data_IF_108175427606
#
_entry.id   IF_108175427606
#
_cell.length_a   1.000
_cell.length_b   1.000
_cell.length_c   1.000
_cell.angle_alpha   90.00
_cell.angle_beta   90.00
_cell.angle_gamma   90.00
#
_symmetry.space_group_name_H-M   'P 1'
#
loop_
_entity.id
_entity.type
_entity.pdbx_description
1 polymer ?
#
# COMPACT_ATOMS: atom_id res chain seq x y z
N UNK A 1 16.31 11.73 -0.83
CA UNK A 1 15.62 12.64 -1.92
C UNK A 1 14.50 12.28 -1.78
N UNK A 2 13.10 13.51 -2.75
CA UNK A 2 12.29 13.55 -2.41
C UNK A 2 11.84 13.02 -3.49
N UNK A 3 10.04 12.32 -3.77
CA UNK A 3 9.49 12.40 -4.82
C UNK A 3 9.32 13.98 -5.65
N UNK A 4 8.64 13.91 -6.90
CA UNK A 4 8.31 14.88 -7.17
C UNK A 4 6.80 14.94 -6.83
N UNK A 5 6.73 16.10 -6.75
CA UNK A 5 4.98 16.63 -6.43
C UNK A 5 4.02 16.46 -7.05
N UNK A 6 4.39 16.77 -8.41
CA UNK A 6 3.52 17.00 -9.36
C UNK A 6 3.16 15.63 -9.61
N UNK A 7 3.92 14.49 -9.51
CA UNK A 7 4.18 12.84 -9.44
C UNK A 7 2.86 12.15 -9.68
N UNK A 8 2.37 11.38 -10.68
CA UNK A 8 0.99 10.92 -10.29
C UNK A 8 0.83 9.52 -10.63
N UNK A 9 1.95 8.88 -11.16
CA UNK A 9 1.99 7.55 -11.12
C UNK A 9 3.18 7.16 -10.71
N UNK A 10 3.33 6.01 -10.11
CA UNK A 10 5.14 5.68 -9.68
C UNK A 10 4.70 3.89 -9.95
N UNK A 11 5.27 3.55 -10.77
CA UNK A 11 5.58 1.94 -11.47
C UNK A 11 7.39 1.76 -10.70
N UNK A 12 7.29 0.70 -10.28
CA UNK A 12 8.68 -0.30 -9.63
C UNK A 12 7.86 -1.47 -9.24
N UNK A 13 6.96 -2.34 -10.05
CA UNK A 13 7.14 -3.41 -9.78
C UNK A 13 7.88 -4.36 -10.99
N UNK A 14 8.07 -5.74 -10.32
CA UNK A 14 9.32 -6.04 -10.94
C UNK A 14 10.94 -5.67 -11.03
N UNK A 15 11.31 -5.62 -9.75
CA UNK A 15 12.32 -5.04 -9.42
C UNK A 15 13.02 -5.77 -8.03
N UNK A 16 14.41 -5.44 -7.67
CA UNK A 16 14.60 -6.47 -6.52
C UNK A 16 14.94 -5.25 -5.04
N UNK A 17 13.56 -4.76 -4.83
CA UNK A 17 13.62 -3.76 -3.64
C UNK A 17 13.86 -4.95 -2.56
N UNK A 18 14.25 -4.73 -1.53
CA UNK A 18 14.89 -5.83 -0.70
C UNK A 18 14.55 -5.16 0.71
N UNK A 19 14.40 -4.00 0.08
CA UNK A 19 14.26 -3.04 2.10
C UNK A 19 12.93 -2.70 2.19
N UNK A 20 13.01 -1.62 3.12
CA UNK A 20 11.40 -1.34 3.94
C UNK A 20 11.21 -0.31 2.93
N UNK A 21 9.64 -0.06 3.07
CA UNK A 21 9.07 0.90 1.80
C UNK A 21 8.62 1.66 2.94
N UNK A 22 8.11 3.18 3.21
CA UNK A 22 7.75 3.91 3.78
C UNK A 22 6.60 4.96 2.56
N UNK A 23 5.51 4.72 2.88
CA UNK A 23 4.08 5.55 2.52
C UNK A 23 3.74 6.76 3.28
N UNK A 24 4.87 7.20 3.98
CA UNK A 24 3.91 8.29 4.58
C UNK A 24 4.51 9.74 3.70
N UNK A 25 5.27 9.71 3.24
CA UNK A 25 5.50 10.68 2.26
C UNK A 25 4.90 10.78 1.12
N UNK A 26 3.93 10.40 0.64
CA UNK A 26 3.95 10.24 -0.95
C UNK A 26 3.41 11.62 -1.39
N UNK A 27 3.55 11.86 -2.99
CA UNK A 27 3.31 12.89 -3.62
C UNK A 27 1.54 13.05 -3.17
N UNK A 28 1.08 14.25 -2.97
CA UNK A 28 0.12 14.72 -3.08
C UNK A 28 -1.21 14.33 -3.84
N UNK A 29 -0.75 14.23 -5.33
CA UNK A 29 -1.47 14.08 -6.57
C UNK A 29 -1.28 12.94 -7.35
N UNK A 30 -0.61 11.38 -5.97
CA UNK A 30 -0.48 10.30 -6.65
C UNK A 30 -1.60 9.31 -6.73
N UNK A 31 -1.51 8.92 -8.22
CA UNK A 31 -2.61 8.41 -8.36
C UNK A 31 -2.85 6.99 -8.15
N UNK A 32 -1.58 6.56 -8.62
CA UNK A 32 -1.03 5.24 -8.93
C UNK A 32 -0.10 4.74 -8.33
N UNK A 33 0.35 3.52 -7.35
CA UNK A 33 1.22 3.27 -6.68
C UNK A 33 1.57 1.74 -7.06
N UNK A 34 2.42 1.58 -7.84
CA UNK A 34 2.94 0.01 -7.84
C UNK A 34 4.45 -0.29 -7.59
N UNK A 35 4.20 -1.26 -6.59
CA UNK A 35 5.81 -1.28 -5.97
C UNK A 35 5.73 -3.09 -5.95
N UNK A 36 4.59 -3.90 -7.06
CA UNK A 36 4.87 -5.14 -6.69
C UNK A 36 5.77 -6.75 -7.64
N UNK A 37 5.68 -6.84 -7.39
CA UNK A 37 6.77 -8.07 -7.42
C UNK A 37 7.84 -7.95 -6.87
N UNK A 38 8.16 -7.79 -5.76
CA UNK A 38 9.73 -6.93 -5.60
C UNK A 38 10.34 -8.02 -4.39
N UNK A 39 10.68 -7.82 -3.54
CA UNK A 39 11.61 -8.66 -2.17
C UNK A 39 11.35 -8.02 -1.13
N UNK A 40 10.21 -6.72 -0.76
CA UNK A 40 10.12 -5.85 0.56
C UNK A 40 9.71 -6.51 1.50
N UNK A 41 10.30 -6.66 2.55
CA UNK A 41 10.20 -7.59 3.22
C UNK A 41 10.36 -6.73 4.78
N UNK A 42 10.96 -5.59 4.99
CA UNK A 42 11.13 -5.08 6.70
C UNK A 42 10.21 -3.61 6.71
N UNK A 43 10.01 -3.19 7.95
CA UNK A 43 9.05 -2.06 8.37
C UNK A 43 8.23 -2.63 8.76
N UNK A 44 7.00 -1.66 9.35
CA UNK A 44 5.54 -1.30 9.55
C UNK A 44 4.94 -1.12 8.51
N UNK A 45 4.01 -1.83 7.27
CA UNK A 45 3.18 -1.20 6.65
C UNK A 45 2.11 -0.21 7.07
N UNK A 46 2.18 0.76 6.91
CA UNK A 46 1.22 1.59 7.64
C UNK A 46 0.48 2.46 6.29
N UNK A 47 -1.09 2.00 5.64
CA UNK A 47 -1.74 2.77 4.34
C UNK A 47 -2.59 4.15 5.10
N UNK A 48 -2.63 4.39 6.56
CA UNK A 48 -2.93 5.64 7.06
C UNK A 48 -2.66 6.70 6.64
N UNK A 49 -1.86 7.14 5.93
CA UNK A 49 -1.33 8.32 5.31
C UNK A 49 -1.00 8.44 3.71
N UNK A 50 -2.08 7.42 3.14
CA UNK A 50 -1.81 7.39 1.71
C UNK A 50 -2.82 9.13 1.16
N UNK A 51 -2.36 9.67 0.00
CA UNK A 51 -2.86 10.42 -0.41
C UNK A 51 -4.44 9.91 -0.86
N UNK A 52 -5.01 11.35 -0.46
CA UNK A 52 -6.79 11.44 -1.24
C UNK A 52 -6.98 11.37 -2.55
N UNK A 53 -5.92 11.96 -3.20
CA UNK A 53 -6.25 11.12 -4.94
C UNK A 53 -5.93 9.40 -5.17
N UNK A 54 -5.39 8.87 -4.52
CA UNK A 54 -4.59 7.52 -4.87
C UNK A 54 -6.12 6.82 -5.40
N UNK A 55 -5.94 5.97 -6.16
CA UNK A 55 -6.92 5.21 -6.97
C UNK A 55 -6.33 3.21 -6.77
N UNK A 56 -4.96 3.82 -7.24
CA UNK A 56 -4.68 1.85 -7.02
C UNK A 56 -3.25 2.10 -6.69
N UNK A 57 -3.03 1.30 -5.06
CA UNK A 57 -1.59 0.28 -4.83
C UNK A 57 -1.68 -0.46 -4.95
N UNK A 58 -0.26 -1.62 -5.44
CA UNK A 58 -0.06 -2.59 -5.47
C UNK A 58 1.09 -2.62 -4.55
N UNK A 59 1.32 -3.77 -3.76
CA UNK A 59 2.45 -4.02 -2.90
C UNK A 59 1.76 -5.72 -3.32
N UNK A 60 1.41 -6.04 -3.85
CA UNK A 60 1.59 -7.90 -4.31
C UNK A 60 2.78 -8.53 -4.66
N UNK A 61 3.03 -9.85 -4.17
CA UNK A 61 4.35 -10.38 -4.25
C UNK A 61 5.48 -9.54 -3.92
N UNK A 62 5.53 -9.64 -2.37
CA UNK A 62 6.34 -9.16 -1.84
C UNK A 62 7.15 -10.03 -0.94
N UNK A 63 7.98 -9.72 0.02
CA UNK A 63 7.72 -10.39 1.64
C UNK A 63 7.55 -9.45 2.74
N UNK A 64 6.23 -9.00 2.71
CA UNK A 64 5.69 -8.18 3.69
C UNK A 64 4.97 -9.10 5.05
N UNK A 65 5.59 -9.32 6.07
CA UNK A 65 4.90 -10.18 7.18
C UNK A 65 4.26 -8.81 8.51
N UNK A 66 3.05 -9.16 8.67
CA UNK A 66 2.08 -8.55 9.40
C UNK A 66 0.75 -9.05 9.71
N UNK A 67 0.44 -9.66 10.67
CA UNK A 67 -1.07 -10.41 11.31
C UNK A 67 -1.84 -8.82 10.92
N UNK A 68 -1.63 -7.12 10.94
CA UNK A 68 -2.31 -6.75 10.73
C UNK A 68 -1.79 -5.31 10.20
N UNK A 69 -2.58 -4.96 9.42
CA UNK A 69 -2.27 -3.66 8.34
C UNK A 69 -3.44 -2.68 8.80
N UNK A 70 -3.49 -1.45 9.43
CA UNK A 70 -4.02 -0.22 9.32
C UNK A 70 -3.85 1.09 8.26
N UNK A 71 -5.44 0.52 8.08
CA UNK A 71 -5.67 0.81 6.55
C UNK A 71 -6.67 2.66 6.75
N UNK A 72 -6.76 3.07 6.00
CA UNK A 72 -7.58 4.85 5.44
C UNK A 72 -8.83 4.54 5.68
N UNK A 73 -9.50 4.84 6.45
CA UNK A 73 -11.41 4.58 6.85
C UNK A 73 -12.10 5.22 5.65
N UNK A 74 -11.11 6.39 5.02
CA UNK A 74 -11.87 7.11 3.98
C UNK A 74 -11.35 7.57 3.05
N UNK A 75 -11.58 6.06 1.52
CA UNK A 75 -11.32 5.80 0.47
C UNK A 75 -13.05 6.05 0.05
N UNK A 76 -13.44 7.62 -0.40
CA UNK A 76 -14.57 7.69 -0.91
C UNK A 76 -14.42 7.27 -2.37
N UNK A 77 -12.97 7.20 -2.49
CA UNK A 77 -12.96 6.45 -4.67
C UNK A 77 -12.67 5.10 -4.68
N UNK A 78 -13.17 4.66 -6.08
CA UNK A 78 -12.60 3.18 -6.07
C UNK A 78 -10.98 2.96 -5.79
N UNK A 79 -10.71 2.63 -4.73
CA UNK A 79 -9.17 2.46 -4.60
C UNK A 79 -9.36 0.80 -4.00
N UNK A 80 -8.49 0.08 -4.83
CA UNK A 80 -7.99 -0.94 -4.87
C UNK A 80 -6.77 -1.00 -4.32
N UNK A 81 -6.78 -1.94 -3.31
CA UNK A 81 -4.85 -2.03 -2.34
C UNK A 81 -5.43 -3.64 -2.44
N UNK A 82 -3.65 -4.03 -3.18
CA UNK A 82 -3.43 -5.08 -3.45
C UNK A 82 -2.39 -5.38 -2.14
N UNK A 83 -2.63 -6.52 -1.34
CA UNK A 83 -1.74 -7.08 -0.39
C UNK A 83 -1.38 -8.38 -1.01
N UNK A 84 -2.06 -9.28 -1.82
CA UNK A 84 -2.02 -10.34 -2.33
C UNK A 84 -0.43 -10.85 -2.35
N UNK A 85 -0.04 -12.39 -2.36
CA UNK A 85 1.53 -13.01 -2.67
C UNK A 85 2.30 -12.31 -0.77
N UNK A 86 1.64 -11.99 -0.06
CA UNK A 86 2.45 -11.33 0.89
C UNK A 86 1.83 -12.34 2.41
N UNK A 87 2.08 -12.06 3.67
CA UNK A 87 2.19 -13.05 4.82
C UNK A 87 1.34 -11.35 5.67
N UNK A 88 -0.17 -11.23 4.75
CA UNK A 88 -0.51 -10.00 6.23
C UNK A 88 -1.69 -10.53 6.52
N UNK A 89 -2.18 -10.69 7.94
CA UNK A 89 -3.18 -11.56 8.24
C UNK A 89 -4.96 -10.83 8.06
N UNK A 90 -4.36 -9.45 7.74
CA UNK A 90 -5.83 -8.45 8.02
C UNK A 90 -5.55 -7.62 7.56
N UNK A 91 -6.41 -6.20 6.95
CA UNK A 91 -6.54 -5.15 6.88
C UNK A 91 -7.56 -4.24 7.52
N UNK A 92 -7.05 -2.94 8.70
CA UNK A 92 -8.61 -2.79 9.66
C UNK A 92 -8.23 -0.98 9.48
N UNK A 93 -9.39 -0.62 9.74
CA UNK A 93 -9.23 0.79 9.83
C UNK A 93 -8.75 1.22 11.23
N UNK A 94 -8.56 2.54 11.82
CA UNK A 94 -7.94 3.06 12.97
C UNK A 94 -8.78 3.06 14.01
N UNK A 95 -10.50 2.13 14.34
CA UNK A 95 -10.36 1.28 15.32
C UNK A 95 -10.37 0.06 15.21
N UNK A 96 -9.73 -0.33 14.46
CA UNK A 96 -9.03 -1.83 14.19
C UNK A 96 -10.41 -3.12 13.71
N UNK A 97 -11.43 -1.96 13.02
CA UNK A 97 -11.91 -2.81 12.72
C UNK A 97 -12.00 -2.96 11.24
N UNK A 98 -12.30 -4.51 10.98
CA UNK A 98 -11.91 -5.18 9.64
C UNK A 98 -12.48 -3.98 8.37
N UNK A 99 -11.68 -3.39 7.28
CA UNK A 99 -12.34 -3.12 6.01
C UNK A 99 -12.98 -3.84 5.37
N UNK A 100 -14.25 -3.01 4.86
CA UNK A 100 -14.97 -4.20 4.02
C UNK A 100 -15.17 -3.78 2.45
N UNK A 101 -14.01 -4.03 1.93
CA UNK A 101 -13.69 -3.96 0.49
C UNK A 101 -13.03 -2.37 -0.16
N UNK A 102 -12.19 -2.51 -1.01
CA UNK A 102 -11.67 -3.15 -1.89
C UNK A 102 -10.14 -3.21 -1.72
N UNK A 103 -9.70 -3.93 -0.17
CA UNK A 103 -8.47 -4.70 0.24
C UNK A 103 -8.70 -5.79 -0.57
N UNK A 104 -7.31 -6.43 -1.26
CA UNK A 104 -7.30 -7.84 -1.80
C UNK A 104 -6.41 -8.42 -0.90
N UNK A 105 -6.00 -9.06 0.28
CA UNK A 105 -5.43 -9.95 0.85
C UNK A 105 -5.41 -11.60 0.28
N UNK A 106 -4.61 -12.68 0.50
CA UNK A 106 -4.92 -14.05 0.35
C UNK A 106 -5.39 -14.43 0.98
N UNK A 107 -6.26 -15.25 0.27
CA UNK A 107 -7.52 -15.89 1.51
C UNK A 107 -7.65 -16.77 2.52
#
# INVERSE_FOLDING_TARGET
EKLPWSLRVLRLHENLFESTISLNYLPPLLRELDVSNNSISGGNLSLRRLPPQLERVSLANNAIEQEEVVCRRYLRTAETIDLRGNKIGRCVDSTGQRMGFPVIIDE
#
